data_IF_073490873279
#
_entry.id   IF_073490873279
#
_cell.length_a   1.000
_cell.length_b   1.000
_cell.length_c   1.000
_cell.angle_alpha   90.00
_cell.angle_beta   90.00
_cell.angle_gamma   90.00
#
_symmetry.space_group_name_H-M   'P 1'
#
loop_
_entity.id
_entity.type
_entity.pdbx_description
1 polymer ?
#
# COMPACT_ATOMS: atom_id res chain seq x y z
N UNK A 1 -13.07 4.67 21.30
CA UNK A 1 -12.76 3.86 19.75
C UNK A 1 -13.44 3.62 18.78
N UNK A 2 -14.56 3.43 19.00
CA UNK A 2 -15.80 2.67 17.49
C UNK A 2 -15.81 3.74 16.74
N UNK A 3 -16.42 5.52 17.44
CA UNK A 3 -16.57 6.48 16.30
C UNK A 3 -15.14 7.20 15.68
N UNK A 4 -14.30 7.52 16.25
CA UNK A 4 -12.96 7.19 15.71
C UNK A 4 -12.84 6.76 14.24
N UNK A 5 -12.56 5.26 14.70
CA UNK A 5 -12.16 4.17 13.39
C UNK A 5 -13.04 4.08 12.21
N UNK A 6 -14.62 4.39 13.04
CA UNK A 6 -15.60 4.50 11.57
C UNK A 6 -15.81 5.45 10.55
N UNK A 7 -15.65 6.72 11.61
CA UNK A 7 -15.78 8.07 11.00
C UNK A 7 -14.94 8.51 10.02
N UNK A 8 -13.37 8.31 11.39
CA UNK A 8 -12.08 9.23 10.90
C UNK A 8 -11.59 8.57 9.98
N UNK A 9 -11.31 7.27 10.58
CA UNK A 9 -10.33 6.48 10.12
C UNK A 9 -10.95 5.90 8.63
N UNK A 10 -12.47 4.99 8.57
CA UNK A 10 -13.05 4.08 7.40
C UNK A 10 -13.40 4.78 6.73
N UNK A 11 -14.32 5.95 7.09
CA UNK A 11 -15.17 7.12 6.84
C UNK A 11 -14.55 8.07 5.58
N UNK A 12 -13.18 8.39 6.35
CA UNK A 12 -11.87 9.34 5.59
C UNK A 12 -11.41 8.84 4.68
N UNK A 13 -10.92 7.62 5.29
CA UNK A 13 -10.07 7.17 3.77
C UNK A 13 -10.65 6.31 3.00
N UNK A 14 -12.25 5.32 2.99
CA UNK A 14 -12.81 5.13 1.51
C UNK A 14 -13.32 6.60 1.09
N UNK A 15 -13.32 7.56 1.76
CA UNK A 15 -13.63 8.61 0.76
C UNK A 15 -12.71 9.59 0.04
N UNK A 16 -11.64 9.66 0.55
CA UNK A 16 -10.12 9.82 -0.01
C UNK A 16 -9.89 8.54 -1.39
N UNK A 17 -10.11 7.54 -0.93
CA UNK A 17 -10.05 6.26 -2.24
C UNK A 17 -10.99 6.50 -3.15
N UNK A 18 -12.19 6.94 -2.59
CA UNK A 18 -13.39 6.78 -4.00
C UNK A 18 -13.44 8.00 -4.41
N UNK A 19 -12.65 9.04 -3.95
CA UNK A 19 -12.31 10.24 -4.93
C UNK A 19 -10.80 9.88 -5.61
N UNK A 20 -9.84 9.31 -5.37
CA UNK A 20 -9.17 9.20 -5.88
C UNK A 20 -9.03 8.12 -7.56
N UNK A 21 -10.42 6.81 -7.08
CA UNK A 21 -10.93 6.16 -8.48
C UNK A 21 -11.61 7.21 -8.88
N UNK A 22 -12.40 7.95 -8.67
CA UNK A 22 -12.72 8.81 -10.41
C UNK A 22 -11.85 9.74 -10.25
N UNK A 23 -10.69 10.39 -9.91
CA UNK A 23 -9.76 11.18 -10.52
C UNK A 23 -8.21 10.64 -11.47
N UNK A 24 -8.02 9.47 -10.62
CA UNK A 24 -6.99 8.78 -11.00
C UNK A 24 -6.95 7.49 -11.61
N UNK A 25 -6.06 6.97 -12.82
CA UNK A 25 -6.35 5.12 -12.85
C UNK A 25 -6.18 4.63 -11.91
N UNK A 26 -6.81 2.95 -11.69
CA UNK A 26 -6.86 2.27 -10.85
C UNK A 26 -5.89 1.59 -10.09
N UNK A 27 -4.55 1.72 -11.40
CA UNK A 27 -2.93 1.53 -11.36
C UNK A 27 -2.70 2.13 -10.01
N UNK A 28 -2.56 3.61 -9.67
CA UNK A 28 -2.01 4.31 -9.11
C UNK A 28 -2.23 4.30 -7.95
N UNK A 29 -3.50 3.86 -7.53
CA UNK A 29 -4.61 3.47 -6.41
C UNK A 29 -3.95 2.48 -5.67
N UNK A 30 -3.86 1.44 -6.70
CA UNK A 30 -3.42 -0.14 -6.00
C UNK A 30 -1.95 0.02 -5.69
N UNK A 31 -1.09 0.89 -6.44
CA UNK A 31 0.22 1.06 -6.26
C UNK A 31 0.08 1.73 -4.58
N UNK A 32 -0.41 2.95 -4.40
CA UNK A 32 -0.33 3.39 -3.02
C UNK A 32 -1.15 2.69 -2.09
N UNK A 33 -1.64 1.30 -2.20
CA UNK A 33 -2.38 0.33 -1.18
C UNK A 33 -0.69 -0.68 -0.85
N UNK A 34 0.01 -0.80 -2.34
CA UNK A 34 0.92 -1.59 -2.11
C UNK A 34 2.36 -0.74 -0.98
N UNK A 35 2.43 0.64 -0.52
CA UNK A 35 3.27 1.17 0.24
C UNK A 35 3.23 1.16 1.38
N UNK A 36 1.27 0.51 1.75
CA UNK A 36 1.39 0.23 3.24
C UNK A 36 2.29 -0.95 3.84
N UNK A 37 2.11 -2.20 2.90
CA UNK A 37 3.06 -3.72 3.37
C UNK A 37 4.32 -3.13 3.24
N UNK A 38 4.76 -1.96 2.30
CA UNK A 38 6.63 -1.37 2.15
C UNK A 38 7.02 -0.93 3.58
N UNK A 39 6.09 0.09 4.14
CA UNK A 39 6.41 1.08 4.88
C UNK A 39 6.25 0.26 5.98
N UNK A 40 4.98 -0.62 6.24
CA UNK A 40 5.39 -1.57 7.50
C UNK A 40 6.17 -2.62 7.58
N UNK A 41 6.80 -2.88 6.38
CA UNK A 41 7.97 -3.59 6.39
C UNK A 41 9.10 -3.31 7.37
N UNK A 42 9.42 -1.64 6.39
CA UNK A 42 10.18 -0.83 6.99
C UNK A 42 10.19 -0.43 8.01
N UNK A 43 9.27 0.24 8.86
CA UNK A 43 9.20 0.44 10.07
C UNK A 43 9.11 -0.99 10.91
N UNK A 44 8.69 -1.76 10.60
CA UNK A 44 9.03 -3.40 11.27
C UNK A 44 10.62 -3.78 11.27
N UNK A 45 11.13 -3.70 10.18
CA UNK A 45 12.88 -3.55 10.37
C UNK A 45 13.47 -2.79 11.55
N UNK A 46 13.14 -1.43 11.27
CA UNK A 46 13.60 -0.17 12.20
C UNK A 46 13.31 -0.55 13.46
N UNK A 47 11.81 -0.76 14.26
CA UNK A 47 11.51 -0.89 15.14
C UNK A 47 11.42 -1.85 16.15
N UNK A 48 11.63 -3.40 15.55
CA UNK A 48 11.36 -4.53 16.09
C UNK A 48 12.87 -5.26 16.16
N UNK A 49 13.83 -4.47 15.44
CA UNK A 49 14.99 -5.18 15.30
C UNK A 49 15.53 -6.22 14.72
N UNK A 50 13.75 -6.77 13.81
CA UNK A 50 13.83 -8.08 13.85
C UNK A 50 14.88 -8.62 12.69
N UNK A 51 15.24 -9.46 12.56
CA UNK A 51 16.41 -10.44 11.75
C UNK A 51 15.41 -10.46 10.28
N UNK A 52 15.50 -9.81 9.17
CA UNK A 52 15.07 -9.82 8.02
C UNK A 52 15.00 -10.64 7.32
N UNK A 53 14.33 -11.73 7.62
CA UNK A 53 14.05 -13.19 7.01
C UNK A 53 13.94 -12.80 5.46
N UNK A 54 14.47 -14.04 4.65
CA UNK A 54 14.85 -13.92 3.37
C UNK A 54 13.21 -14.00 3.04
N UNK A 55 11.66 -14.01 3.56
CA UNK A 55 10.72 -13.98 3.27
C UNK A 55 10.49 -12.88 2.82
N UNK A 56 10.81 -12.35 4.05
CA UNK A 56 10.52 -10.82 3.64
C UNK A 56 11.20 -9.84 2.74
N UNK A 57 12.22 -10.12 2.14
CA UNK A 57 13.06 -9.90 1.30
C UNK A 57 12.66 -10.43 -0.11
N UNK A 58 12.18 -11.44 0.24
CA UNK A 58 11.18 -12.27 -1.24
C UNK A 58 9.91 -11.13 -1.54
N UNK A 59 9.29 -11.36 0.17
CA UNK A 59 7.71 -10.27 -0.38
C UNK A 59 8.25 -8.57 -0.77
N UNK A 60 8.93 -8.34 -0.30
CA UNK A 60 9.11 -6.88 -0.53
C UNK A 60 9.85 -7.06 -2.35
N UNK A 61 10.51 -7.90 -2.76
CA UNK A 61 10.66 -7.95 -3.90
C UNK A 61 9.34 -7.97 -5.04
N UNK A 62 8.34 -8.65 -4.42
CA UNK A 62 7.31 -9.65 -5.21
C UNK A 62 6.32 -8.31 -5.45
N UNK A 63 6.31 -8.02 -4.12
CA UNK A 63 5.24 -6.56 -3.95
C UNK A 63 5.84 -5.29 -4.89
N UNK A 64 7.34 -5.19 -5.36
CA UNK A 64 7.51 -4.50 -6.18
C UNK A 64 7.94 -4.73 -7.65
N UNK A 65 7.57 -5.71 -7.96
CA UNK A 65 7.57 -6.57 -9.20
C UNK A 65 5.82 -6.63 -9.76
N UNK A 66 5.04 -6.52 -8.69
CA UNK A 66 3.87 -6.51 -8.52
C UNK A 66 3.52 -5.01 -9.17
N UNK A 67 4.06 -3.95 -7.75
CA UNK A 67 3.55 -2.47 -8.47
C UNK A 67 4.63 -2.05 -9.95
N UNK A 68 5.37 -2.51 -10.61
CA UNK A 68 6.04 -2.36 -11.68
C UNK A 68 5.35 -3.04 -12.52
N UNK A 69 4.42 -4.07 -12.35
CA UNK A 69 3.60 -4.70 -13.58
C UNK A 69 2.42 -3.78 -13.97
N UNK A 70 1.77 -3.80 -12.23
CA UNK A 70 0.49 -2.72 -12.55
C UNK A 70 0.79 -1.20 -13.18
N UNK A 71 1.87 -0.56 -12.26
CA UNK A 71 2.61 0.82 -12.91
C UNK A 71 2.67 0.85 -14.35
N UNK A 72 3.19 -0.18 -14.75
CA UNK A 72 3.02 0.09 -16.71
C UNK A 72 1.77 0.78 -16.87
N UNK A 73 2.18 1.59 -17.44
CA UNK A 73 0.83 2.48 -18.25
C UNK A 73 0.60 1.27 -19.22
N UNK A 74 -0.81 1.16 -19.64
CA UNK A 74 -1.21 -0.23 -20.93
C UNK A 74 -0.81 0.85 -21.96
N UNK A 75 0.66 0.97 -22.63
CA UNK A 75 0.91 1.73 -23.93
C UNK A 75 0.36 0.70 -24.87
N UNK A 76 -1.00 2.03 -25.17
CA UNK A 76 -2.13 0.97 -26.56
C UNK A 76 -1.24 1.00 -27.41
#
# INVERSE_FOLDING_TARGET
GLLYQGVVIAGLGFMVIAYLLSRYPPSLIASFNFVSPISGVLLSAIFLGDQITPAIVGGVICVGVGLYFVSRPKTV
#
